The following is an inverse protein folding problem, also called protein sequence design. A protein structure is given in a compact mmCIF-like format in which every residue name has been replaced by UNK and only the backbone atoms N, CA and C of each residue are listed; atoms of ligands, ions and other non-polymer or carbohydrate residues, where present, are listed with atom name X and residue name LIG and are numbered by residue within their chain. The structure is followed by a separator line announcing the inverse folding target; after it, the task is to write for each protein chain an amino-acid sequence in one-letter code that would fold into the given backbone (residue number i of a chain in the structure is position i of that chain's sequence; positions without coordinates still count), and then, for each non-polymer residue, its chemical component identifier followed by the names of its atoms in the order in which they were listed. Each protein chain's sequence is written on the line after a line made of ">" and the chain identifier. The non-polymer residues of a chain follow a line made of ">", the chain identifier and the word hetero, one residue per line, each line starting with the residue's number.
data_IF_807128426172
#
_entry.id   IF_807128426172
#
_cell.length_a   1.000
_cell.length_b   1.000
_cell.length_c   1.000
_cell.angle_alpha   90.00
_cell.angle_beta   90.00
_cell.angle_gamma   90.00
#
_symmetry.space_group_name_H-M   'P 1'
#
loop_
_entity.id
_entity.type
_entity.pdbx_description
1 polymer ?
#
# COMPACT_ATOMS: atom_id res chain seq x y z
N UNK A 1 -22.77 -3.54 5.26
CA UNK A 1 -22.28 -2.37 4.03
C UNK A 1 -21.16 -3.10 3.51
N UNK A 2 -20.90 -2.93 2.29
CA UNK A 2 -19.45 -3.59 1.62
C UNK A 2 -18.73 -2.11 1.03
N UNK A 3 -17.39 -2.31 1.94
CA UNK A 3 -16.43 -1.50 1.26
C UNK A 3 -15.49 -1.96 0.12
N UNK A 4 -15.40 -1.45 -0.66
CA UNK A 4 -13.74 -1.59 -1.76
C UNK A 4 -12.82 -0.44 -1.56
N UNK A 5 -11.82 -0.97 -0.53
CA UNK A 5 -10.67 -0.05 -0.64
C UNK A 5 -10.00 -0.38 -2.22
N UNK A 6 -9.92 0.59 -2.66
CA UNK A 6 -9.10 1.01 -4.10
C UNK A 6 -7.75 1.02 -4.19
N UNK A 7 -6.85 0.68 -3.96
CA UNK A 7 -5.42 1.34 -4.35
C UNK A 7 -5.22 2.15 -5.60
N UNK A 8 -5.01 3.46 -5.41
CA UNK A 8 -3.98 3.93 -7.10
C UNK A 8 -3.96 3.54 -7.81
N UNK A 9 -3.57 3.16 -9.61
CA UNK A 9 -2.59 2.74 -9.86
C UNK A 9 -1.57 3.18 -9.98
N UNK A 10 -0.75 2.02 -10.81
CA UNK A 10 1.05 2.33 -10.55
C UNK A 10 1.65 4.19 -11.16
N UNK A 11 1.92 5.09 -10.49
CA UNK A 11 2.35 6.44 -10.65
C UNK A 11 3.55 6.50 -10.84
N UNK A 12 3.84 7.35 -11.56
CA UNK A 12 5.40 8.01 -11.82
C UNK A 12 6.29 8.04 -10.26
N UNK A 13 5.81 8.30 -9.37
CA UNK A 13 6.69 8.15 -8.07
C UNK A 13 6.94 6.69 -7.56
N UNK A 14 6.11 5.59 -7.84
CA UNK A 14 6.28 4.57 -7.84
C UNK A 14 7.46 3.51 -8.76
N UNK A 15 6.99 4.06 -9.97
CA UNK A 15 8.17 3.33 -10.95
C UNK A 15 9.68 4.25 -10.56
N UNK A 16 9.82 5.52 -9.70
CA UNK A 16 11.11 6.23 -9.72
C UNK A 16 11.63 5.52 -8.39
N UNK A 17 10.95 4.93 -7.28
CA UNK A 17 10.87 4.11 -5.69
C UNK A 17 11.59 5.39 -4.79
N UNK A 18 10.55 6.47 -5.44
CA UNK A 18 9.96 8.04 -4.61
C UNK A 18 9.12 7.83 -3.74
N UNK A 19 9.46 7.90 -2.09
CA UNK A 19 7.92 7.95 -1.34
C UNK A 19 7.21 9.21 -1.84
N UNK A 20 6.27 9.28 -2.33
CA UNK A 20 5.75 10.38 -2.74
C UNK A 20 4.89 11.01 -1.65
N UNK A 21 4.11 10.53 -0.69
CA UNK A 21 3.40 11.02 -0.04
C UNK A 21 2.66 12.15 -0.21
N UNK A 22 2.28 12.77 0.21
CA UNK A 22 1.17 14.29 -0.53
C UNK A 22 1.59 15.36 -1.70
N UNK A 23 2.81 14.53 -2.12
CA UNK A 23 3.15 15.58 -3.26
C UNK A 23 2.29 15.90 -4.13
N UNK A 24 1.93 17.06 -4.54
CA UNK A 24 0.91 17.33 -5.60
C UNK A 24 1.46 17.53 -7.44
N UNK A 25 0.85 17.10 -7.85
CA UNK A 25 1.03 16.61 -9.40
C UNK A 25 1.40 14.95 -10.03
N UNK A 26 1.75 14.35 -9.09
CA UNK A 26 1.64 12.96 -8.75
C UNK A 26 0.73 12.28 -9.41
N UNK A 27 0.92 11.95 -10.59
CA UNK A 27 0.04 11.24 -11.76
C UNK A 27 0.41 9.84 -12.08
N UNK A 28 -0.60 8.85 -12.95
CA UNK A 28 -0.71 7.73 -12.91
C UNK A 28 0.63 7.95 -14.39
N UNK A 29 1.31 6.66 -14.51
CA UNK A 29 2.17 6.10 -15.76
C UNK A 29 1.14 5.22 -16.89
N UNK A 30 1.95 5.39 -17.70
CA UNK A 30 0.91 4.25 -18.45
C UNK A 30 0.60 3.09 -18.22
N UNK A 31 1.34 2.22 -17.21
CA UNK A 31 0.29 0.80 -17.12
C UNK A 31 -0.37 1.12 -15.60
N UNK A 32 -0.27 2.50 -14.73
CA UNK A 32 -1.51 2.62 -13.57
C UNK A 32 -2.79 3.43 -14.52
N UNK A 33 -2.35 3.57 -15.98
CA UNK A 33 -3.69 4.15 -16.63
C UNK A 33 -4.29 3.30 -17.28
N UNK A 34 -3.50 2.27 -17.89
CA UNK A 34 -4.32 0.86 -18.16
C UNK A 34 -5.08 -0.11 -17.34
N UNK A 35 -4.27 0.11 -15.59
CA UNK A 35 -5.17 -0.52 -14.84
C UNK A 35 -6.25 -0.26 -14.17
N UNK A 36 -6.01 1.54 -14.54
CA UNK A 36 -7.65 2.54 -14.19
C UNK A 36 -8.68 2.22 -15.05
N UNK A 37 -8.29 1.64 -16.43
CA UNK A 37 -9.27 1.28 -17.46
C UNK A 37 -9.96 0.04 -17.01
N UNK A 38 -8.71 -0.85 -16.87
CA UNK A 38 -9.09 -2.55 -16.45
C UNK A 38 -9.94 -2.50 -14.87
N UNK A 39 -10.39 -1.65 -14.47
CA UNK A 39 -11.35 -1.40 -13.50
C UNK A 39 -12.71 -1.33 -13.59
N UNK A 40 -13.31 -1.53 -14.88
CA UNK A 40 -14.27 -1.78 -15.50
C UNK A 40 -14.66 -3.01 -15.82
N UNK A 41 -13.95 -4.02 -15.79
CA UNK A 41 -14.18 -4.98 -16.10
C UNK A 41 -13.95 -5.72 -15.17
N UNK A 42 -13.46 -5.48 -14.07
CA UNK A 42 -13.31 -6.28 -12.35
C UNK A 42 -14.24 -5.49 -11.66
N UNK A 43 -14.94 -4.38 -11.94
CA UNK A 43 -15.69 -4.41 -10.67
C UNK A 43 -17.04 -3.18 -10.68
N UNK A 44 -17.25 -2.99 -12.18
CA UNK A 44 -17.91 -1.95 -12.94
C UNK A 44 -19.43 -2.72 -13.04
N UNK A 45 -19.88 -4.13 -13.60
CA UNK A 45 -20.73 -4.81 -12.97
C UNK A 45 -21.34 -4.68 -11.97
N UNK A 46 -20.65 -4.44 -10.90
CA UNK A 46 -21.49 -4.27 -9.30
C UNK A 46 -22.12 -3.73 -8.64
N UNK A 47 -23.26 -3.27 -8.48
CA UNK A 47 -23.92 -2.41 -8.13
C UNK A 47 -23.61 -1.60 -7.00
N UNK A 48 -22.32 -0.86 -7.51
CA UNK A 48 -21.70 0.48 -6.84
C UNK A 48 -22.99 1.83 -6.46
N UNK A 49 -22.49 2.15 -5.16
CA UNK A 49 -23.82 3.31 -4.98
C UNK A 49 -22.91 4.71 -4.84
N UNK A 50 -21.81 4.43 -4.87
CA UNK A 50 -21.04 5.41 -4.71
C UNK A 50 -19.36 5.52 -4.76
N UNK A 51 -18.61 6.22 -4.76
CA UNK A 51 -17.50 6.38 -5.06
C UNK A 51 -16.81 7.67 -3.82
N UNK A 52 -16.04 7.32 -2.94
CA UNK A 52 -15.19 8.05 -2.43
C UNK A 52 -13.79 7.89 -2.86
N UNK A 53 -13.13 9.53 -2.90
CA UNK A 53 -11.40 9.50 -3.31
C UNK A 53 -10.75 10.41 -2.44
N UNK A 54 -9.35 9.85 -2.13
CA UNK A 54 -8.41 10.67 -1.83
C UNK A 54 -8.12 11.74 -2.71
N UNK A 55 -7.59 13.42 -2.28
CA UNK A 55 -7.82 14.33 -3.08
C UNK A 55 -7.10 14.01 -4.14
N UNK A 56 -5.74 13.23 -3.87
CA UNK A 56 -4.59 13.27 -4.45
C UNK A 56 -4.56 12.60 -6.10
N UNK A 57 -4.06 13.59 -6.97
CA UNK A 57 -4.11 13.47 -8.23
C UNK A 57 -4.38 11.76 -8.84
N UNK A 58 -3.31 10.92 -8.27
CA UNK A 58 -3.34 9.39 -8.81
C UNK A 58 -4.23 8.63 -8.48
N UNK A 59 -5.49 9.06 -7.00
CA UNK A 59 -6.70 8.37 -6.90
C UNK A 59 -8.14 9.07 -7.83
N UNK A 60 -7.90 10.23 -8.09
CA UNK A 60 -8.66 10.93 -9.13
C UNK A 60 -9.15 10.06 -10.53
N UNK A 61 -7.68 10.23 -10.66
CA UNK A 61 -7.53 9.41 -11.95
C UNK A 61 -7.55 8.34 -12.23
N UNK A 62 -7.51 7.40 -11.28
CA UNK A 62 -7.47 6.15 -11.08
C UNK A 62 -9.08 5.72 -10.89
N UNK A 63 -9.73 6.63 -10.53
CA UNK A 63 -11.72 6.41 -10.44
C UNK A 63 -12.50 7.03 -11.66
N UNK A 64 -11.77 7.65 -12.46
CA UNK A 64 -11.98 8.74 -13.68
C UNK A 64 -12.97 7.52 -14.42
N UNK A 65 -12.37 6.33 -15.04
CA UNK A 65 -12.79 5.74 -15.96
C UNK A 65 -13.88 4.83 -15.26
N UNK A 66 -13.71 4.51 -14.00
CA UNK A 66 -14.99 3.98 -13.68
C UNK A 66 -16.31 4.76 -13.12
N UNK A 67 -15.84 5.88 -12.90
CA UNK A 67 -17.00 6.60 -12.44
C UNK A 67 -17.67 7.37 -13.62
N UNK A 68 -17.24 7.46 -14.78
CA UNK A 68 -17.87 8.18 -16.02
C UNK A 68 -18.36 6.46 -16.75
N UNK A 69 -18.00 5.36 -16.57
CA UNK A 69 -18.98 3.86 -17.02
C UNK A 69 -20.06 3.91 -15.63
N UNK A 70 -20.22 4.27 -14.66
CA UNK A 70 -21.40 4.09 -13.32
C UNK A 70 -22.11 5.54 -13.48
N UNK A 71 -21.73 6.23 -14.38
CA UNK A 71 -22.47 7.73 -13.76
C UNK A 71 -21.96 8.60 -12.82
N UNK A 72 -21.51 8.03 -11.79
CA UNK A 72 -21.09 8.46 -10.75
C UNK A 72 -20.15 9.64 -10.39
N UNK A 73 -19.99 10.82 -9.86
CA UNK A 73 -19.29 11.80 -9.30
C UNK A 73 -18.36 11.23 -8.42
N UNK A 74 -17.89 11.52 -8.00
CA UNK A 74 -16.61 10.59 -6.52
C UNK A 74 -16.63 12.00 -5.98
N UNK A 75 -16.96 11.76 -4.49
CA UNK A 75 -16.91 12.44 -3.38
C UNK A 75 -15.21 12.74 -2.53
N UNK A 76 -14.86 13.59 -2.87
CA UNK A 76 -13.45 14.03 -2.60
C UNK A 76 -13.48 13.75 -0.53
N UNK A 77 -12.57 13.38 -0.04
CA UNK A 77 -12.36 13.09 1.50
C UNK A 77 -10.84 13.04 1.94
N UNK A 78 -10.31 14.47 2.27
CA UNK A 78 -9.12 14.33 3.04
C UNK A 78 -8.66 13.12 3.86
N UNK A 79 -8.96 12.65 4.93
CA UNK A 79 -9.23 11.71 5.84
C UNK A 79 -8.55 10.12 5.09
N UNK A 80 -8.59 10.37 3.02
CA UNK A 80 -8.24 8.98 2.54
C UNK A 80 -6.75 9.66 2.09
N UNK A 81 -6.54 10.69 2.29
CA UNK A 81 -5.05 11.24 1.66
C UNK A 81 -3.91 9.88 2.39
N UNK A 82 -3.11 10.37 1.43
CA UNK A 82 -1.24 8.98 1.48
C UNK A 82 -1.29 9.38 3.48
N UNK A 83 -0.02 8.74 3.73
CA UNK A 83 0.63 9.26 4.61
C UNK A 83 1.17 10.74 4.48
N UNK A 84 1.28 12.20 5.44
CA UNK A 84 1.96 12.97 5.47
C UNK A 84 3.92 12.36 6.01
N UNK A 85 4.72 12.07 5.51
CA UNK A 85 5.71 11.64 5.52
C UNK A 85 6.50 12.75 5.73
N UNK A 86 6.29 14.11 5.83
CA UNK A 86 6.63 15.16 6.07
C UNK A 86 8.19 15.17 5.36
N UNK A 87 9.39 15.00 5.93
CA UNK A 87 10.92 15.68 5.56
C UNK A 87 11.42 14.22 4.68
N UNK A 88 10.22 13.30 4.86
CA UNK A 88 10.61 12.02 3.63
C UNK A 88 10.28 12.05 2.63
N UNK A 89 8.89 12.92 2.21
CA UNK A 89 8.46 13.27 1.55
C UNK A 89 9.20 13.94 -0.16
N UNK A 90 9.01 12.78 -1.34
CA UNK A 90 10.26 13.42 -2.26
C UNK A 90 10.88 12.36 -2.43
N UNK A 91 11.67 11.98 -1.47
CA UNK A 91 12.75 10.89 -0.99
C UNK A 91 12.97 9.60 -2.28
N UNK A 92 14.19 9.08 -2.04
CA UNK A 92 14.28 7.40 -2.79
C UNK A 92 13.87 6.68 -1.60
N UNK A 93 13.20 5.76 -1.91
CA UNK A 93 12.77 4.85 -0.68
C UNK A 93 14.26 4.15 -0.04
N UNK A 94 14.46 3.76 -1.33
CA UNK A 94 16.41 3.29 -0.97
C UNK A 94 17.34 3.69 -0.36
N UNK A 95 17.10 5.33 0.19
CA UNK A 95 17.86 6.01 0.73
C UNK A 95 16.94 6.12 2.25
N UNK A 96 16.30 6.26 2.32
CA UNK A 96 15.47 6.19 3.34
C UNK A 96 15.28 4.83 4.49
N UNK A 97 15.51 3.80 3.76
CA UNK A 97 16.31 2.24 4.51
C UNK A 97 17.13 2.40 5.12
N UNK A 98 18.30 3.65 4.99
CA UNK A 98 19.11 3.67 6.12
C UNK A 98 18.62 4.63 6.96
N UNK A 99 17.68 4.84 7.32
CA UNK A 99 17.46 5.91 8.49
C UNK A 99 17.12 5.34 9.58
N UNK A 100 17.05 5.78 11.05
CA UNK A 100 16.74 5.11 12.20
C UNK A 100 15.21 4.69 12.20
N UNK A 101 14.17 5.90 11.90
CA UNK A 101 13.09 5.53 12.39
C UNK A 101 12.29 4.51 11.29
N UNK A 102 13.46 4.14 9.98
CA UNK A 102 12.50 3.05 9.02
C UNK A 102 12.71 1.89 10.13
N UNK A 103 13.73 1.43 10.73
CA UNK A 103 13.32 -0.08 11.54
C UNK A 103 11.96 0.55 12.53
N UNK A 104 11.65 1.45 13.02
CA UNK A 104 10.47 2.03 14.18
C UNK A 104 9.21 1.55 12.90
N UNK A 105 9.16 2.05 11.72
CA UNK A 105 8.31 2.06 10.52
C UNK A 105 8.10 0.47 10.21
N UNK A 106 9.17 0.01 10.26
CA UNK A 106 9.29 -1.81 9.79
C UNK A 106 8.41 -2.34 11.15
N UNK A 107 9.40 -2.30 12.00
CA UNK A 107 8.81 -3.30 13.00
C UNK A 107 7.90 -2.66 14.19
N UNK A 108 7.80 -1.45 14.37
CA UNK A 108 6.73 -0.76 15.30
C UNK A 108 6.19 0.53 15.01
N UNK A 109 5.33 0.19 13.89
CA UNK A 109 4.57 1.06 12.88
C UNK A 109 3.51 1.95 14.03
N UNK A 110 2.94 1.53 14.66
CA UNK A 110 1.99 2.53 16.01
C UNK A 110 2.76 3.79 16.96
N UNK A 111 4.29 3.60 16.66
CA UNK A 111 5.10 4.65 17.67
C UNK A 111 5.98 5.44 16.43
N UNK A 112 5.51 5.23 15.19
CA UNK A 112 5.86 5.54 14.03
C UNK A 112 5.54 7.26 13.80
N UNK A 113 6.49 8.08 13.80
CA UNK A 113 5.65 9.53 13.55
C UNK A 113 6.93 10.06 12.55
N UNK A 114 6.39 10.74 11.26
CA UNK A 114 7.37 10.97 10.40
C UNK A 114 7.74 12.49 10.69
N UNK A 115 9.17 13.01 10.33
CA UNK A 115 9.44 14.32 10.95
C UNK A 115 9.04 14.91 10.16
N UNK A 116 8.59 16.25 10.51
CA UNK A 116 7.52 17.15 10.35
C UNK A 116 6.34 16.74 9.29
N UNK A 117 5.93 15.66 9.50
CA UNK A 117 4.48 14.61 9.02
C UNK A 117 3.64 14.64 10.10
N UNK A 118 2.72 13.17 9.65
CA UNK A 118 2.02 12.71 10.84
C UNK A 118 2.40 11.02 11.27
N UNK A 119 1.84 10.78 12.47
CA UNK A 119 2.23 9.26 12.53
C UNK A 119 1.11 8.75 12.33
N UNK A 120 1.96 7.24 12.15
CA UNK A 120 0.86 5.87 11.47
C UNK A 120 -0.10 5.72 12.27
N UNK A 121 -0.29 5.92 13.34
CA UNK A 121 -1.22 5.94 14.70
C UNK A 121 -2.44 6.63 14.47
N UNK A 122 -2.03 8.46 13.89
CA UNK A 122 -2.94 9.06 13.71
C UNK A 122 -3.43 8.75 12.13
N UNK A 123 -2.62 8.28 11.08
CA UNK A 123 -2.93 7.60 9.84
C UNK A 123 -4.35 6.79 9.95
N UNK A 124 -4.04 6.04 10.69
CA UNK A 124 -5.00 4.82 10.64
C UNK A 124 -6.70 5.19 11.77
N UNK A 125 -6.20 6.00 13.02
CA UNK A 125 -7.21 6.75 13.14
C UNK A 125 -8.59 7.65 12.10
N UNK A 126 -7.75 8.58 11.65
CA UNK A 126 -8.53 9.17 10.46
C UNK A 126 -9.27 8.88 9.37
N UNK A 127 -8.13 7.49 8.87
CA UNK A 127 -8.74 6.64 7.13
C UNK A 127 -10.15 5.70 8.10
N UNK A 128 -9.76 4.72 9.58
CA UNK A 128 -10.80 4.00 9.64
C UNK A 128 -12.05 4.90 10.38
N UNK A 129 -12.46 6.18 10.82
CA UNK A 129 -13.02 6.99 11.16
C UNK A 129 -13.50 7.22 9.68
N UNK A 130 -13.22 8.14 8.76
CA UNK A 130 -14.12 8.06 7.38
C UNK A 130 -14.44 6.94 6.54
N UNK A 131 -13.90 5.39 7.02
CA UNK A 131 -14.59 4.65 6.38
C UNK A 131 -16.05 4.02 7.05
N UNK A 132 -15.55 4.21 7.99
CA UNK A 132 -17.04 3.74 8.66
C UNK A 132 -18.31 5.01 9.16
N UNK A 133 -17.65 6.35 8.88
CA UNK A 133 -18.86 7.52 8.46
C UNK A 133 -19.55 6.92 7.32
N UNK A 134 -18.69 7.02 6.45
CA UNK A 134 -19.30 6.82 4.89
C UNK A 134 -19.97 5.36 4.79
N UNK A 135 -19.29 4.34 5.40
CA UNK A 135 -20.26 3.09 5.63
C UNK A 135 -21.45 3.44 6.14
N UNK A 136 -21.78 4.27 7.68
CA UNK A 136 -22.98 4.51 8.23
C UNK A 136 -23.99 5.45 7.25
N UNK A 137 -23.23 6.29 6.78
CA UNK A 137 -24.16 6.96 6.16
C UNK A 137 -24.43 6.61 4.92
N UNK A 138 -23.78 6.43 3.98
CA UNK A 138 -24.62 5.37 2.69
C UNK A 138 -25.74 4.40 3.16
N UNK A 139 -24.98 3.50 4.70
CA UNK A 139 -26.28 2.55 5.14
C UNK A 139 -27.53 3.15 4.91
N UNK A 140 -27.80 4.39 5.56
CA UNK A 140 -29.11 5.45 6.26
C UNK A 140 -29.55 5.81 4.70
N UNK A 141 -28.75 6.17 3.89
CA UNK A 141 -29.45 7.09 2.62
C UNK A 141 -29.94 6.03 1.59
N UNK A 142 -29.46 4.41 1.31
CA UNK A 142 -29.13 3.36 0.45
C UNK A 142 -29.92 1.79 1.08
N UNK A 143 -29.67 1.57 2.14
CA UNK A 143 -29.93 0.58 2.83
C UNK A 143 -31.31 -0.16 2.75
N UNK A 144 -32.28 0.62 3.16
CA UNK A 144 -33.38 0.19 2.34
C UNK A 144 -33.89 0.02 1.51
N UNK A 145 -33.20 0.19 0.34
CA UNK A 145 -33.70 0.07 -1.25
C UNK A 145 -33.08 -0.62 -1.78
N UNK A 146 -31.93 -1.22 -0.96
CA UNK A 146 -30.40 -3.04 -1.48
C UNK A 146 -30.94 -3.84 -0.46
N UNK A 147 -32.02 -4.13 -0.06
CA UNK A 147 -31.72 -5.29 0.94
C UNK A 147 -30.82 -5.64 2.61
N UNK A 148 -30.43 -3.98 2.73
CA UNK A 148 -29.45 -4.09 3.77
C UNK A 148 -27.73 -3.87 3.51
N UNK A 149 -27.40 -4.43 2.11
CA UNK A 149 -26.28 -4.05 1.82
C UNK A 149 -25.63 -3.23 0.22
N UNK A 150 -24.96 -2.36 0.93
CA UNK A 150 -24.63 -1.01 -0.23
C UNK A 150 -23.27 -1.45 -0.31
N UNK A 151 -22.71 -1.61 -1.62
CA UNK A 151 -21.65 -1.63 -2.17
C UNK A 151 -21.16 -0.53 -2.31
N UNK A 152 -19.45 0.10 -1.78
CA UNK A 152 -19.31 1.63 -2.43
C UNK A 152 -17.83 1.97 -2.64
N UNK A 153 -17.24 2.53 -3.09
CA UNK A 153 -15.59 2.30 -3.40
C UNK A 153 -14.96 3.36 -2.52
N UNK A 154 -14.06 3.13 -1.82
CA UNK A 154 -13.01 4.20 -1.51
C UNK A 154 -11.49 4.10 -2.12
N UNK A 155 -11.28 4.92 -3.35
CA UNK A 155 -9.96 4.85 -3.80
C UNK A 155 -8.93 5.71 -2.81
N UNK A 156 -7.58 5.10 -2.40
CA UNK A 156 -7.02 5.84 -1.44
C UNK A 156 -5.39 5.08 -1.66
N UNK A 157 -4.63 4.88 -0.70
CA UNK A 157 -2.63 4.60 -0.53
C UNK A 157 -2.94 3.36 0.11
N UNK A 158 -1.66 3.19 -0.58
CA UNK A 158 -1.26 1.91 0.14
C UNK A 158 -1.24 1.48 1.34
N UNK A 159 -0.43 2.29 2.61
CA UNK A 159 -0.52 2.58 3.89
C UNK A 159 -1.79 2.68 4.77
N UNK A 160 -2.52 3.50 4.04
CA UNK A 160 -3.45 4.05 4.20
C UNK A 160 -4.79 2.51 4.57
N UNK A 161 -4.27 2.13 3.29
CA UNK A 161 -5.47 0.46 3.14
C UNK A 161 -4.89 -0.75 3.77
N UNK A 162 -3.82 -0.55 4.33
CA UNK A 162 -3.35 -1.88 5.42
C UNK A 162 -3.94 -1.41 6.63
N UNK A 163 -3.57 0.54 6.94
CA UNK A 163 -4.00 0.67 7.97
C UNK A 163 -5.47 0.06 8.62
N UNK A 164 -6.16 0.16 7.51
CA UNK A 164 -7.63 0.11 7.44
C UNK A 164 -7.94 -1.23 7.72
N UNK A 165 -7.19 -2.35 7.24
CA UNK A 165 -7.47 -3.81 6.55
C UNK A 165 -6.98 -4.57 8.37
N UNK A 166 -5.49 -3.89 8.77
CA UNK A 166 -5.40 -4.09 10.21
C UNK A 166 -6.46 -4.70 11.33
N UNK A 167 -7.26 -2.92 11.31
CA UNK A 167 -8.48 -2.70 12.14
C UNK A 167 -9.21 -3.54 11.77
N UNK A 168 -9.79 -3.80 10.74
CA UNK A 168 -10.96 -4.76 10.35
C UNK A 168 -10.38 -6.38 11.00
N UNK A 169 -9.23 -6.26 10.86
CA UNK A 169 -8.77 -8.14 11.46
C UNK A 169 -8.38 -7.77 13.05
N UNK A 170 -8.90 -6.64 13.49
CA UNK A 170 -8.58 -6.58 14.71
C UNK A 170 -6.72 -6.96 15.07
N UNK A 171 -5.89 -6.54 14.03
CA UNK A 171 -4.61 -6.59 14.30
C UNK A 171 -3.72 -5.30 15.04
N UNK A 172 -3.00 -5.38 16.09
CA UNK A 172 -2.22 -4.47 16.25
C UNK A 172 -1.87 -3.48 15.16
N UNK A 173 -0.98 -2.75 15.12
CA UNK A 173 -1.05 -1.27 13.94
C UNK A 173 0.87 -1.85 13.43
N UNK A 174 0.98 -2.80 14.71
CA UNK A 174 2.56 -2.98 14.46
C UNK A 174 3.16 -4.48 13.31
N UNK A 175 1.61 -4.83 13.23
CA UNK A 175 1.69 -6.00 11.75
C UNK A 175 1.16 -5.30 10.95
N UNK A 176 0.81 -4.46 10.36
CA UNK A 176 0.10 -4.00 9.55
C UNK A 176 0.63 -4.37 8.34
N UNK A 177 2.17 -4.03 8.44
CA UNK A 177 3.51 -4.31 7.21
C UNK A 177 3.06 -5.82 6.51
N UNK A 178 2.76 -6.98 7.44
CA UNK A 178 2.10 -8.20 6.93
C UNK A 178 1.14 -7.91 6.14
N UNK A 179 -0.02 -6.70 5.40
CA UNK A 179 -0.55 -7.00 4.53
C UNK A 179 -0.03 -6.13 3.11
N UNK A 180 -0.68 -6.86 1.61
CA UNK A 180 0.13 -5.65 0.86
C UNK A 180 -0.95 -5.61 0.54
N UNK A 181 -0.55 -4.32 -0.30
CA UNK A 181 -1.89 -3.89 -1.38
C UNK A 181 -1.03 -2.62 -2.61
N UNK A 182 -0.92 -3.69 -3.68
CA UNK A 182 -0.36 -3.18 -4.53
C UNK A 182 -1.15 -2.50 -5.75
N UNK A 183 -0.44 -1.74 -6.63
CA UNK A 183 -1.24 -0.49 -7.40
C UNK A 183 -2.01 -0.88 -8.08
N UNK A 184 -3.98 -0.19 -8.13
CA UNK A 184 -4.88 -0.58 -8.87
C UNK A 184 -5.46 -2.70 -7.50
N UNK A 185 -5.32 -2.62 -6.47
CA UNK A 185 -5.23 -3.60 -5.88
C UNK A 185 -7.04 -3.35 -5.50
N UNK A 186 -7.73 -4.27 -5.49
CA UNK A 186 -9.00 -4.38 -4.53
C UNK A 186 -9.03 -4.93 -3.26
N UNK A 187 -9.12 -4.67 -2.35
CA UNK A 187 -9.77 -5.13 -1.14
C UNK A 187 -11.08 -4.80 -0.42
N UNK A 188 -11.50 -5.79 0.20
CA UNK A 188 -13.08 -5.84 0.58
C UNK A 188 -13.24 -6.27 1.70
N UNK A 189 -13.91 -5.27 2.70
CA UNK A 189 -14.38 -5.36 3.80
C UNK A 189 -16.04 -5.18 4.13
N UNK A 190 -16.67 -6.34 4.72
CA UNK A 190 -18.00 -5.94 4.77
C UNK A 190 -18.47 -5.65 6.28
N UNK A 191 -18.94 -4.24 6.39
CA UNK A 191 -18.99 -4.16 7.75
C UNK A 191 -20.74 -4.51 8.14
N UNK A 192 -20.74 -5.52 9.40
CA UNK A 192 -21.92 -5.72 9.93
C UNK A 192 -21.96 -4.81 11.73
N UNK A 193 -23.12 -5.17 11.94
CA UNK A 193 -23.45 -5.21 13.24
C UNK A 193 -22.71 -5.55 14.38
N UNK A 194 -22.17 -6.80 14.17
CA UNK A 194 -21.20 -7.26 15.37
C UNK A 194 -20.08 -7.14 14.78
N UNK A 195 -19.58 -7.37 13.72
CA UNK A 195 -18.44 -7.09 13.43
C UNK A 195 -17.54 -6.80 11.89
N UNK A 196 -16.37 -6.08 11.50
CA UNK A 196 -16.01 -6.44 9.91
C UNK A 196 -15.49 -7.26 9.36
N UNK A 197 -15.87 -8.00 8.44
CA UNK A 197 -15.75 -9.37 7.65
C UNK A 197 -14.02 -8.78 6.59
N UNK A 198 -13.32 -8.94 6.49
CA UNK A 198 -12.22 -8.81 5.12
C UNK A 198 -12.14 -10.05 4.18
N UNK A 199 -13.23 -9.39 3.24
CA UNK A 199 -13.19 -10.89 2.26
C UNK A 199 -12.24 -10.88 1.40
N UNK A 200 -11.69 -9.89 0.71
CA UNK A 200 -10.31 -9.75 -0.06
C UNK A 200 -9.29 -9.44 0.11
N UNK A 201 -8.18 -9.24 0.18
CA UNK A 201 -6.80 -8.75 0.28
C UNK A 201 -6.08 -8.86 -1.00
N UNK A 202 -5.37 -7.85 -1.33
CA UNK A 202 -4.60 -7.76 -2.83
C UNK A 202 -5.54 -8.01 -4.02
N UNK A 203 -6.77 -8.13 -4.24
CA UNK A 203 -6.88 -8.90 -5.65
C UNK A 203 -6.45 -7.60 -6.71
N UNK A 204 -5.30 -8.07 -7.70
CA UNK A 204 -5.18 -7.45 -8.94
C UNK A 204 -5.71 -7.77 -10.27
N UNK A 205 -6.79 -8.63 -10.06
CA UNK A 205 -7.13 -9.66 -11.63
C UNK A 205 -5.99 -10.04 -12.19
N UNK A 206 -4.60 -10.77 -11.29
CA UNK A 206 -3.88 -11.08 -12.13
C UNK A 206 -4.45 -13.10 -11.41
N UNK A 207 -3.88 -13.88 -12.56
CA UNK A 207 -4.13 -15.20 -12.11
C UNK A 207 -2.77 -15.77 -10.75
N UNK A 208 -3.43 -16.22 -10.04
CA UNK A 208 -2.48 -17.03 -8.58
C UNK A 208 -1.21 -17.06 -9.17
N UNK A 209 -1.33 -17.72 -10.23
CA UNK A 209 -0.04 -18.72 -10.63
C UNK A 209 0.78 -17.51 -11.24
N UNK A 210 0.74 -16.17 -11.53
CA UNK A 210 1.26 -15.17 -11.66
C UNK A 210 2.10 -14.98 -10.75
N UNK A 211 0.90 -14.06 -9.43
CA UNK A 211 1.81 -13.57 -8.28
C UNK A 211 2.40 -14.89 -7.70
N UNK A 212 2.41 -16.12 -7.49
CA UNK A 212 3.62 -17.02 -7.01
C UNK A 212 4.59 -17.10 -7.82
N UNK A 213 5.01 -16.66 -9.11
CA UNK A 213 6.14 -17.08 -9.72
C UNK A 213 6.85 -15.44 -9.75
N UNK A 214 6.75 -14.45 -9.68
CA UNK A 214 6.90 -13.32 -9.08
C UNK A 214 7.53 -13.74 -7.73
N UNK A 215 9.44 -14.02 -7.91
CA UNK A 215 9.99 -14.43 -7.12
C UNK A 215 10.77 -12.81 -6.69
N UNK A 216 11.23 -13.19 -5.75
CA UNK A 216 12.34 -11.78 -4.75
C UNK A 216 12.61 -11.22 -6.38
N UNK A 217 13.32 -9.63 -6.48
CA UNK A 217 13.66 -9.26 -7.45
C UNK A 217 15.09 -9.67 -7.37
N UNK A 218 16.03 -9.27 -8.97
CA UNK A 218 16.97 -9.95 -9.22
C UNK A 218 17.93 -9.28 -8.31
N UNK A 219 18.71 -9.96 -7.64
CA UNK A 219 19.81 -8.81 -6.87
C UNK A 219 20.77 -8.32 -8.06
N UNK A 220 20.81 -7.18 -7.87
CA UNK A 220 22.21 -6.06 -8.50
C UNK A 220 23.34 -7.13 -8.38
N UNK A 221 24.03 -8.04 -9.35
CA UNK A 221 24.92 -8.09 -9.57
C UNK A 221 25.75 -7.38 -9.33
N UNK A 222 26.12 -6.21 -8.62
CA UNK A 222 27.51 -5.87 -9.31
C UNK A 222 28.65 -5.96 -9.91
N UNK A 223 29.04 -6.59 -10.83
CA UNK A 223 30.16 -7.05 -11.75
C UNK A 223 31.38 -6.45 -10.95
N UNK A 224 32.10 -6.90 -10.05
CA UNK A 224 33.27 -6.74 -9.54
C UNK A 224 34.01 -7.20 -10.31
N UNK A 225 34.75 -6.86 -11.27
CA UNK A 225 36.02 -7.60 -12.42
C UNK A 225 37.24 -7.61 -11.47
N UNK A 226 36.81 -8.88 -10.87
CA UNK A 226 38.81 -8.99 -10.28
C UNK A 226 39.37 -10.06 -10.99
N UNK A 227 40.27 -10.11 -11.56
CA UNK A 227 41.54 -11.16 -12.43
C UNK A 227 41.87 -11.92 -11.18
N UNK A 228 41.62 -13.25 -12.04
CA UNK A 228 43.12 -14.10 -11.46
C UNK A 228 44.05 -14.21 -11.49
N UNK A 229 44.65 -13.98 -10.47
CA UNK A 229 45.98 -14.84 -10.68
C UNK A 229 46.66 -16.00 -9.41
N UNK A 230 46.18 -16.99 -9.18
CA UNK A 230 48.20 -18.39 -9.23
C UNK A 230 47.75 -18.17 -7.67
N UNK A 231 47.76 -19.76 -7.14
CA UNK A 231 48.76 -20.58 -6.09
C UNK A 231 49.56 -20.13 -5.23
N UNK A 232 49.05 -20.74 -4.22
CA UNK A 232 50.09 -21.57 -3.33
C UNK A 232 49.74 -21.89 -1.94
N UNK A 233 49.89 -23.45 -1.66
CA UNK A 233 49.78 -24.12 -0.71
C UNK A 233 51.01 -23.78 0.70
N UNK A 234 50.10 -23.67 1.91
CA UNK A 234 50.85 -23.92 2.92
C UNK A 234 50.21 -23.98 4.01
N UNK A 235 50.32 -25.23 5.11
CA UNK A 235 49.62 -25.50 6.16
C UNK A 235 49.62 -24.72 7.45
N UNK A 236 48.26 -25.13 8.07
CA UNK A 236 48.45 -25.50 9.47
C UNK A 236 48.14 -24.26 10.76
N UNK A 237 47.10 -23.94 11.19
CA UNK A 237 46.85 -23.67 13.05
C UNK A 237 45.54 -23.76 13.09
N UNK A 238 45.07 -23.81 14.43
CA UNK A 238 43.68 -23.89 14.61
C UNK A 238 43.74 -22.63 15.41
N UNK A 239 42.21 -22.38 15.88
CA UNK A 239 41.95 -20.89 15.81
C UNK A 239 41.14 -20.57 17.51
N UNK A 240 41.58 -18.99 17.06
CA UNK A 240 41.34 -18.36 18.77
C UNK A 240 39.72 -17.63 18.34
N UNK A 241 39.00 -17.37 19.12
CA UNK A 241 37.61 -17.25 19.15
C UNK A 241 37.57 -15.53 18.26
N UNK A 242 36.53 -15.20 17.84
CA UNK A 242 36.28 -14.49 16.62
C UNK A 242 35.70 -13.71 17.66
N UNK A 243 36.12 -12.19 17.97
CA UNK A 243 34.79 -11.44 18.73
C UNK A 243 33.39 -11.16 17.07
N UNK A 244 32.55 -11.70 18.04
CA UNK A 244 31.34 -10.71 17.48
C UNK A 244 31.51 -9.63 16.92
N UNK A 245 31.38 -9.74 14.99
CA UNK A 245 31.19 -8.08 14.58
C UNK A 245 29.37 -8.13 14.33
N UNK A 246 29.20 -7.09 14.34
CA UNK A 246 27.65 -6.49 14.04
C UNK A 246 27.39 -6.95 12.66
N UNK A 247 26.36 -7.89 12.85
CA UNK A 247 25.76 -8.66 11.76
C UNK A 247 25.17 -7.37 10.50
N UNK A 248 25.55 -7.11 9.25
CA UNK A 248 24.96 -6.27 8.70
C UNK A 248 23.38 -7.00 7.90
N UNK A 249 22.67 -6.18 8.94
CA UNK A 249 21.21 -6.31 8.41
C UNK A 249 21.00 -6.15 7.03
N UNK A 250 20.88 -6.81 5.84
CA UNK A 250 20.45 -6.95 4.53
C UNK A 250 18.96 -6.27 4.58
N UNK A 251 18.79 -5.06 3.89
CA UNK A 251 17.63 -5.05 3.80
C UNK A 251 16.52 -6.12 3.34
N UNK A 252 15.85 -6.46 4.49
CA UNK A 252 14.60 -7.84 3.39
C UNK A 252 14.16 -6.90 2.36
N UNK A 253 13.92 -7.32 1.39
CA UNK A 253 12.67 -6.59 0.43
C UNK A 253 11.10 -6.69 0.75
N UNK A 254 10.85 -6.86 2.02
CA UNK A 254 9.26 -7.55 2.32
C UNK A 254 8.60 -5.66 2.84
N UNK A 255 9.79 -4.91 3.03
CA UNK A 255 8.99 -3.92 3.80
C UNK A 255 9.16 -2.53 2.63
N UNK A 256 7.95 -2.36 2.37
CA UNK A 256 7.99 -1.18 1.36
C UNK A 256 7.01 0.11 1.72
N UNK A 257 7.52 0.88 2.43
CA UNK A 257 6.75 2.21 3.33
C UNK A 257 6.02 2.69 1.37
N UNK A 258 5.05 2.83 1.73
CA UNK A 258 3.79 3.43 0.41
C UNK A 258 3.48 2.26 -0.30
N UNK A 259 3.47 1.18 -0.11
CA UNK A 259 3.24 -0.13 -0.45
C UNK A 259 4.05 -0.47 -1.87
N UNK A 260 3.97 -1.91 -2.61
CA UNK A 260 4.60 -2.31 -3.59
C UNK A 260 4.79 -1.05 -4.20
N UNK A 261 5.58 -1.29 -4.72
CA UNK A 261 6.10 -0.23 -6.58
C UNK A 261 5.90 -1.67 -7.57
N UNK A 262 5.93 -2.83 -7.62
CA UNK A 262 5.43 -3.12 -9.00
C UNK A 262 4.02 -3.56 -9.72
#
# INVERSE_FOLDING_TARGET
>A
MTVILLRHGRSSSNTAGILAGRSEGVDLDDKGRDQAAGLIDRIGDLPIRALISSPLLRCRRTLEPLAEALCLEPLIDDRLAEVDYGDWTGRKIAELAGEPLWRVVQAHPSAAVFPGGEGLAQVQARAVSAVREHDRRLALEYGAENGGDVLWVACTHGDVIKAVIADAYGMHLDAFQRVTADPASVNVIRYTELRPFVLHVNHTGARLAAALRAGPPPKNDTQDGGQDKGAAKTDGESPVPATEQPVAVVPTSDAVVGGSTD
#
